data_IF_853932370651
#
_entry.id   IF_853932370651
#
_cell.length_a   1.000
_cell.length_b   1.000
_cell.length_c   1.000
_cell.angle_alpha   90.00
_cell.angle_beta   90.00
_cell.angle_gamma   90.00
#
_symmetry.space_group_name_H-M   'P 1'
#
loop_
_entity.id
_entity.type
_entity.pdbx_description
1 polymer ?
#
# COMPACT_ATOMS: atom_id res chain seq x y z
N UNK A 1 24.44 49.75 -3.74
CA UNK A 1 23.79 49.13 -4.91
C UNK A 1 22.45 49.51 -4.03
N UNK A 2 21.77 50.66 -5.15
CA UNK A 2 20.55 51.78 -4.55
C UNK A 2 19.86 51.02 -5.26
N UNK A 3 18.94 50.71 -4.07
CA UNK A 3 17.42 50.21 -4.30
C UNK A 3 16.55 50.82 -5.53
N UNK A 4 16.00 50.91 -6.17
CA UNK A 4 15.53 51.49 -7.54
C UNK A 4 14.62 51.93 -6.50
N UNK A 5 14.08 53.65 -6.59
CA UNK A 5 12.64 53.58 -6.45
C UNK A 5 11.62 53.83 -7.31
N UNK A 6 11.60 53.17 -8.10
CA UNK A 6 10.38 52.77 -8.92
C UNK A 6 9.31 52.15 -8.54
N UNK A 7 9.27 51.63 -7.85
CA UNK A 7 8.00 50.77 -7.30
C UNK A 7 6.88 51.71 -6.03
N UNK A 8 6.99 52.54 -5.86
CA UNK A 8 6.56 53.39 -5.02
C UNK A 8 5.30 54.01 -6.35
N UNK A 9 5.56 54.67 -7.41
CA UNK A 9 5.25 55.71 -8.21
C UNK A 9 4.29 54.46 -9.27
N UNK A 10 5.00 53.13 -9.24
CA UNK A 10 3.30 52.10 -9.66
C UNK A 10 2.39 52.21 -9.31
N UNK A 11 2.18 52.14 -7.48
CA UNK A 11 1.04 52.32 -6.92
C UNK A 11 0.65 53.72 -6.44
N UNK A 12 0.63 54.54 -7.08
CA UNK A 12 0.18 55.87 -6.96
C UNK A 12 -0.62 56.56 -7.67
N UNK A 13 -0.61 56.10 -9.32
CA UNK A 13 -1.54 56.48 -10.18
C UNK A 13 -2.71 55.95 -10.92
N UNK A 14 -3.23 55.15 -10.13
CA UNK A 14 -4.60 54.38 -10.31
C UNK A 14 -5.70 54.81 -9.35
N UNK A 15 -6.62 55.66 -10.12
CA UNK A 15 -7.57 56.14 -9.02
C UNK A 15 -8.85 54.58 -8.67
N UNK A 16 -8.13 53.81 -8.80
CA UNK A 16 -8.82 52.31 -7.98
C UNK A 16 -9.14 52.17 -6.26
N UNK A 17 -8.13 52.75 -6.40
CA UNK A 17 -7.38 52.65 -4.53
C UNK A 17 -8.27 53.48 -3.85
N UNK A 18 -9.63 54.28 -3.87
CA UNK A 18 -9.65 55.30 -2.98
C UNK A 18 -11.06 54.77 -2.22
N UNK A 19 -11.53 53.15 -2.37
CA UNK A 19 -12.25 52.25 -1.79
C UNK A 19 -11.85 51.10 -1.22
N UNK A 20 -12.90 50.58 -0.56
CA UNK A 20 -12.52 48.61 0.00
C UNK A 20 -12.18 47.77 -1.05
N UNK A 21 -13.39 48.16 -2.11
CA UNK A 21 -13.29 47.46 -3.47
C UNK A 21 -11.87 47.28 -4.02
N UNK A 22 -10.96 48.27 -3.95
CA UNK A 22 -9.39 48.06 -4.40
C UNK A 22 -8.80 47.29 -3.79
N UNK A 23 -8.68 47.10 -2.80
CA UNK A 23 -8.04 46.27 -2.11
C UNK A 23 -8.30 45.03 -2.03
N UNK A 24 -9.95 44.99 -1.50
CA UNK A 24 -10.39 43.25 -1.86
C UNK A 24 -9.76 42.96 -3.41
N UNK A 25 -9.98 43.20 -4.61
CA UNK A 25 -9.85 43.42 -5.83
C UNK A 25 -8.45 43.16 -6.33
N UNK A 26 -7.59 43.90 -5.63
CA UNK A 26 -5.76 43.71 -5.75
C UNK A 26 -5.26 42.40 -4.90
N UNK A 27 -6.36 42.22 -4.07
CA UNK A 27 -5.45 41.15 -2.72
C UNK A 27 -6.15 40.06 -3.71
N UNK A 28 -7.19 39.49 -4.33
CA UNK A 28 -7.95 38.77 -4.66
C UNK A 28 -7.18 38.16 -6.46
N UNK A 29 -6.70 39.39 -6.92
CA UNK A 29 -6.21 39.35 -8.38
C UNK A 29 -4.92 38.79 -8.02
N UNK A 30 -3.75 39.50 -6.78
CA UNK A 30 -2.90 39.16 -6.44
C UNK A 30 -2.77 37.35 -6.39
N UNK A 31 -3.75 37.38 -5.42
CA UNK A 31 -4.06 35.33 -5.62
C UNK A 31 -4.18 35.20 -6.76
N UNK A 32 -5.30 34.94 -7.22
CA UNK A 32 -5.34 34.50 -8.68
C UNK A 32 -4.12 34.55 -9.41
N UNK A 33 -3.11 35.21 -9.64
CA UNK A 33 -2.12 35.58 -10.53
C UNK A 33 -1.04 34.34 -9.77
N UNK A 34 -1.08 34.46 -8.28
CA UNK A 34 0.15 33.05 -8.31
C UNK A 34 -0.53 31.62 -8.12
N UNK A 35 -1.75 31.61 -8.25
CA UNK A 35 -2.20 30.30 -8.13
C UNK A 35 -1.92 29.86 -9.54
N UNK A 36 -2.30 30.97 -10.64
CA UNK A 36 -2.01 30.68 -12.43
C UNK A 36 -0.60 30.48 -12.58
N UNK A 37 0.24 31.09 -11.74
CA UNK A 37 1.75 31.02 -12.20
C UNK A 37 2.30 30.11 -11.81
N UNK A 38 1.84 29.21 -10.50
CA UNK A 38 1.89 27.95 -10.12
C UNK A 38 1.12 26.82 -10.98
N UNK A 39 0.29 26.85 -11.35
CA UNK A 39 -0.49 25.84 -12.22
C UNK A 39 0.30 25.59 -13.44
N UNK A 40 0.25 26.83 -14.18
CA UNK A 40 1.33 27.10 -15.56
C UNK A 40 2.67 26.37 -14.93
N UNK A 41 3.72 26.66 -14.23
CA UNK A 41 4.14 26.27 -13.65
C UNK A 41 4.30 24.79 -13.81
N UNK A 42 3.83 24.31 -13.06
CA UNK A 42 3.83 22.94 -12.60
C UNK A 42 3.44 22.19 -14.36
N UNK A 43 2.03 22.42 -14.91
CA UNK A 43 2.12 21.80 -16.48
C UNK A 43 3.08 21.95 -17.26
N UNK A 44 3.69 22.95 -17.31
CA UNK A 44 5.09 22.83 -18.25
C UNK A 44 5.90 21.97 -17.92
N UNK A 45 6.04 21.81 -16.44
CA UNK A 45 7.54 21.12 -15.80
C UNK A 45 6.66 19.63 -16.15
N UNK A 46 5.26 19.02 -15.45
CA UNK A 46 4.86 17.58 -15.82
C UNK A 46 4.52 17.49 -17.53
N UNK A 47 4.55 18.03 -18.24
CA UNK A 47 4.37 18.29 -19.85
C UNK A 47 5.83 17.94 -20.70
N UNK A 48 7.31 18.55 -20.09
CA UNK A 48 8.55 17.93 -20.26
C UNK A 48 8.78 16.86 -19.96
N UNK A 49 8.13 16.01 -18.36
CA UNK A 49 8.62 15.16 -18.00
C UNK A 49 7.79 14.28 -19.08
N UNK A 50 6.04 14.44 -19.75
CA UNK A 50 5.92 13.44 -20.95
C UNK A 50 6.21 13.74 -21.89
N UNK A 51 6.88 14.79 -22.14
CA UNK A 51 7.96 14.76 -23.57
C UNK A 51 9.06 13.59 -23.51
N UNK A 52 9.56 13.64 -22.43
CA UNK A 52 10.83 12.83 -21.95
C UNK A 52 10.70 11.58 -22.51
N UNK A 53 9.41 11.15 -21.31
CA UNK A 53 8.71 9.75 -21.68
C UNK A 53 8.71 9.46 -22.68
N UNK A 54 7.76 10.09 -23.45
CA UNK A 54 7.29 9.77 -24.46
C UNK A 54 8.46 9.55 -26.23
N UNK A 55 9.89 10.49 -25.81
CA UNK A 55 11.05 10.44 -26.28
C UNK A 55 11.43 8.78 -26.19
N UNK A 56 11.70 8.20 -25.04
CA UNK A 56 12.13 7.02 -24.77
C UNK A 56 11.02 6.13 -25.47
N UNK A 57 9.86 6.40 -25.05
CA UNK A 57 8.90 5.39 -26.31
C UNK A 57 9.43 5.17 -27.08
N UNK A 58 9.19 6.44 -28.35
CA UNK A 58 10.14 6.37 -29.22
C UNK A 58 11.07 5.72 -29.98
N UNK A 59 12.25 6.00 -29.00
CA UNK A 59 13.30 5.00 -29.23
C UNK A 59 13.30 3.72 -29.15
N UNK A 60 12.07 2.96 -28.40
CA UNK A 60 11.91 1.87 -28.85
C UNK A 60 11.43 1.38 -29.24
N UNK A 61 10.15 2.02 -29.74
CA UNK A 61 9.21 1.58 -31.35
C UNK A 61 10.77 1.71 -32.45
N UNK A 62 11.74 2.37 -32.37
CA UNK A 62 12.53 2.45 -33.30
C UNK A 62 13.72 1.73 -33.33
N UNK A 63 13.32 0.58 -32.44
CA UNK A 63 14.25 -0.74 -32.42
C UNK A 63 15.46 -0.46 -31.41
N UNK A 64 15.53 0.79 -30.48
CA UNK A 64 16.07 1.13 -29.37
C UNK A 64 15.64 0.40 -28.04
N UNK A 65 17.04 0.15 -27.25
CA UNK A 65 16.03 -0.16 -25.74
C UNK A 65 15.35 0.60 -25.00
N UNK A 66 14.74 1.80 -25.23
CA UNK A 66 13.81 2.83 -24.70
C UNK A 66 14.55 3.67 -23.53
N UNK A 67 15.41 3.17 -23.20
CA UNK A 67 17.03 3.71 -22.20
C UNK A 67 17.55 4.77 -22.67
N UNK A 68 17.33 4.93 -23.67
CA UNK A 68 18.88 6.30 -24.83
C UNK A 68 18.36 7.38 -23.86
N UNK A 69 18.99 7.95 -22.69
CA UNK A 69 19.34 8.96 -22.48
C UNK A 69 18.85 9.01 -21.02
N UNK A 70 18.10 8.17 -20.34
CA UNK A 70 17.63 7.81 -18.92
C UNK A 70 18.64 8.66 -17.99
N UNK A 71 19.89 8.55 -17.90
CA UNK A 71 20.46 9.09 -17.01
C UNK A 71 20.19 10.63 -16.94
N UNK A 72 20.65 11.39 -18.29
CA UNK A 72 20.44 12.98 -18.63
C UNK A 72 19.12 13.50 -17.84
N UNK A 73 17.68 12.47 -18.38
CA UNK A 73 16.50 12.73 -18.08
C UNK A 73 16.35 12.47 -16.06
N UNK A 74 16.92 11.30 -15.75
CA UNK A 74 17.07 11.26 -14.69
C UNK A 74 17.47 12.33 -13.40
N UNK A 75 18.61 13.37 -14.22
CA UNK A 75 18.46 14.39 -13.22
C UNK A 75 17.56 15.22 -12.79
N UNK A 76 16.43 15.42 -13.72
CA UNK A 76 16.17 16.45 -13.74
C UNK A 76 14.38 15.36 -13.60
N UNK A 77 14.06 14.34 -13.31
CA UNK A 77 12.93 13.33 -13.23
C UNK A 77 13.28 12.32 -12.20
N UNK A 78 13.17 12.26 -10.81
CA UNK A 78 13.61 11.67 -10.11
C UNK A 78 13.12 10.70 -9.72
N UNK A 79 12.04 10.28 -10.96
CA UNK A 79 11.25 8.95 -10.76
C UNK A 79 12.09 8.28 -11.57
N UNK A 80 12.73 9.30 -12.81
CA UNK A 80 13.16 7.88 -13.99
C UNK A 80 14.83 7.74 -13.25
N UNK A 81 14.83 8.69 -12.49
CA UNK A 81 16.39 8.27 -12.01
C UNK A 81 15.91 6.86 -11.01
N UNK A 82 15.24 7.29 -10.05
CA UNK A 82 14.96 5.96 -9.38
C UNK A 82 14.26 4.64 -10.03
N UNK A 83 14.34 4.70 -11.36
CA UNK A 83 13.77 3.68 -12.22
C UNK A 83 14.99 3.11 -12.57
N UNK A 84 16.03 3.55 -13.12
CA UNK A 84 16.90 3.01 -13.23
C UNK A 84 17.63 2.69 -12.75
N UNK A 85 17.84 3.06 -11.40
CA UNK A 85 18.71 2.69 -10.39
C UNK A 85 18.26 0.97 -9.53
N UNK A 86 16.57 0.83 -9.63
CA UNK A 86 15.95 -0.07 -9.18
C UNK A 86 15.63 -0.96 -10.32
N UNK A 87 15.76 -0.97 -11.87
CA UNK A 87 15.83 -1.74 -12.83
C UNK A 87 16.68 -1.32 -13.63
N UNK A 88 18.10 -1.80 -13.52
CA UNK A 88 19.19 -1.55 -13.80
C UNK A 88 19.21 -2.05 -15.18
N UNK A 89 19.71 -1.63 -16.20
CA UNK A 89 20.08 -2.70 -17.73
C UNK A 89 20.36 -3.76 -17.73
N UNK A 90 19.92 -5.01 -18.18
CA UNK A 90 20.15 -5.86 -18.29
C UNK A 90 20.04 -6.92 -16.68
N UNK A 91 19.27 -6.47 -15.98
CA UNK A 91 18.68 -6.77 -14.61
C UNK A 91 17.49 -7.72 -15.55
N UNK A 92 17.32 -9.02 -14.87
CA UNK A 92 16.15 -10.13 -15.21
C UNK A 92 15.47 -10.29 -14.01
N UNK A 93 15.74 -10.38 -12.62
CA UNK A 93 14.97 -10.06 -11.70
C UNK A 93 14.66 -8.60 -11.59
N UNK A 94 13.40 -8.72 -11.26
CA UNK A 94 12.56 -7.56 -10.70
C UNK A 94 13.06 -7.47 -9.17
N UNK A 95 14.01 -6.22 -8.92
CA UNK A 95 14.03 -6.05 -7.13
C UNK A 95 12.64 -6.43 -6.21
N UNK A 96 12.39 -6.04 -4.92
CA UNK A 96 11.23 -6.57 -4.11
C UNK A 96 10.12 -5.75 -5.06
N UNK A 97 9.77 -5.12 -6.11
CA UNK A 97 9.02 -4.37 -6.42
C UNK A 97 7.97 -4.77 -7.60
N UNK A 98 7.11 -4.64 -7.60
CA UNK A 98 5.35 -5.17 -8.36
C UNK A 98 5.30 -3.83 -9.49
N UNK A 99 5.02 -4.18 -10.55
CA UNK A 99 4.44 -3.28 -11.50
C UNK A 99 3.94 -2.12 -10.90
N UNK A 100 2.88 -2.31 -9.86
CA UNK A 100 2.00 -1.00 -9.35
C UNK A 100 2.59 -0.46 -8.38
N UNK A 101 3.69 -1.15 -7.51
CA UNK A 101 4.95 -0.10 -6.76
C UNK A 101 5.50 0.97 -7.29
N UNK A 102 5.91 0.72 -8.55
CA UNK A 102 6.42 1.75 -9.47
C UNK A 102 5.62 2.60 -10.00
N UNK A 103 4.48 2.31 -10.53
CA UNK A 103 3.83 3.83 -10.52
C UNK A 103 2.97 4.42 -9.41
N UNK A 104 3.10 3.57 -8.40
CA UNK A 104 2.52 4.59 -7.05
C UNK A 104 3.27 4.72 -6.71
N UNK A 105 5.15 4.71 -6.67
CA UNK A 105 6.34 5.80 -6.37
C UNK A 105 6.08 6.76 -7.60
N UNK A 106 5.97 6.97 -8.71
CA UNK A 106 5.46 8.12 -9.65
C UNK A 106 4.29 9.09 -8.93
N UNK A 107 3.35 8.46 -8.58
CA UNK A 107 2.04 9.31 -8.19
C UNK A 107 2.92 10.20 -6.71
N UNK A 108 3.85 9.51 -6.17
CA UNK A 108 4.09 10.03 -4.57
C UNK A 108 5.21 11.49 -5.35
N UNK A 109 5.92 10.64 -6.32
CA UNK A 109 7.18 12.10 -6.35
C UNK A 109 6.32 13.01 -7.11
N UNK A 110 4.60 12.89 -8.44
CA UNK A 110 4.35 14.33 -8.56
C UNK A 110 3.25 14.63 -7.62
N UNK A 111 3.18 13.72 -6.42
CA UNK A 111 1.95 14.88 -5.06
C UNK A 111 3.02 15.39 -4.48
N UNK A 112 4.18 15.01 -4.06
CA UNK A 112 5.22 16.12 -3.24
C UNK A 112 5.99 16.56 -4.12
N UNK A 113 5.69 17.14 -5.32
CA UNK A 113 5.78 18.36 -5.87
C UNK A 113 5.42 19.67 -4.91
N UNK A 114 6.04 20.21 -4.89
CA UNK A 114 6.05 21.57 -4.20
C UNK A 114 5.02 22.63 -4.66
N UNK A 115 5.15 22.72 -6.03
CA UNK A 115 4.13 23.37 -6.76
C UNK A 115 2.78 23.01 -6.62
N UNK A 116 2.30 21.83 -6.35
CA UNK A 116 1.12 21.22 -6.87
C UNK A 116 0.39 21.07 -5.14
N UNK A 117 1.19 20.83 -3.93
CA UNK A 117 0.62 21.08 -2.68
C UNK A 117 0.55 22.35 -2.07
N UNK A 118 1.32 23.66 -2.85
CA UNK A 118 1.04 24.62 -2.64
C UNK A 118 -0.12 24.93 -3.39
N UNK A 119 -0.64 24.86 -4.64
CA UNK A 119 -1.58 25.12 -5.44
C UNK A 119 -3.21 24.21 -4.49
N UNK A 120 -2.63 23.22 -4.05
CA UNK A 120 -3.85 22.28 -3.68
C UNK A 120 -4.15 23.36 -1.90
N UNK A 121 -3.42 23.38 -1.02
CA UNK A 121 -3.18 24.20 -0.14
C UNK A 121 -3.87 26.00 -0.10
N UNK A 122 -3.59 26.65 -1.62
CA UNK A 122 -4.04 27.68 -1.73
C UNK A 122 -5.87 27.25 -2.07
N UNK A 123 -5.65 26.43 -2.62
CA UNK A 123 -7.74 26.20 -2.95
C UNK A 123 -8.34 25.86 -1.23
N UNK A 124 -7.61 25.69 -0.13
CA UNK A 124 -8.17 25.43 0.75
C UNK A 124 -8.16 27.03 1.35
N UNK A 125 -7.27 27.91 1.36
CA UNK A 125 -7.22 28.93 2.30
C UNK A 125 -7.95 30.21 1.64
N UNK A 126 -8.29 29.43 0.34
CA UNK A 126 -9.14 30.86 -0.54
C UNK A 126 -10.71 31.15 0.01
N UNK A 127 -11.25 30.38 0.44
CA UNK A 127 -12.68 30.97 1.26
C UNK A 127 -11.81 31.10 2.75
N UNK A 128 -10.80 31.48 3.60
CA UNK A 128 -10.26 31.95 4.61
C UNK A 128 -9.81 33.00 4.43
N UNK A 129 -9.27 33.50 3.43
CA UNK A 129 -8.61 34.65 2.37
C UNK A 129 -10.37 35.43 2.33
N UNK A 130 -11.43 35.14 1.64
CA UNK A 130 -13.02 35.41 2.18
C UNK A 130 -12.96 35.65 2.76
N UNK A 131 -13.24 35.21 3.79
CA UNK A 131 -13.58 35.78 5.54
C UNK A 131 -12.68 36.79 6.12
N UNK A 132 -11.60 36.96 5.96
CA UNK A 132 -10.03 38.12 6.42
C UNK A 132 -10.30 39.16 5.63
N UNK A 133 -10.73 39.13 4.30
CA UNK A 133 -11.38 40.29 3.35
C UNK A 133 -12.79 40.95 4.11
N UNK A 134 -13.68 40.29 4.37
CA UNK A 134 -14.90 40.52 4.82
C UNK A 134 -14.43 41.37 6.29
N UNK A 135 -13.71 40.84 7.34
CA UNK A 135 -13.24 41.31 8.11
C UNK A 135 -12.87 42.80 8.12
N UNK A 136 -11.44 42.76 7.53
CA UNK A 136 -11.32 43.97 7.12
C UNK A 136 -11.94 44.80 6.32
N UNK A 137 -13.17 44.62 5.83
CA UNK A 137 -14.01 45.59 5.14
C UNK A 137 -15.30 46.22 5.96
N UNK A 138 -15.54 45.54 6.71
CA UNK A 138 -16.13 45.65 8.23
C UNK A 138 -15.24 46.87 9.00
N UNK A 139 -14.28 46.55 9.24
CA UNK A 139 -13.55 47.58 9.48
C UNK A 139 -13.08 48.83 9.45
N UNK A 140 -13.42 49.00 8.06
CA UNK A 140 -13.58 50.46 7.62
C UNK A 140 -14.93 51.00 6.92
N UNK A 141 -15.59 50.27 7.48
CA UNK A 141 -16.90 50.83 7.64
C UNK A 141 -17.21 51.55 9.01
N UNK A 142 -17.40 52.86 8.40
CA UNK A 142 -17.68 54.28 9.45
C UNK A 142 -19.14 53.53 9.68
N UNK A 143 -19.33 53.64 11.42
CA UNK A 143 -20.72 53.27 11.58
C UNK A 143 -21.80 54.76 11.15
N UNK A 144 -23.19 54.46 11.00
CA UNK A 144 -24.15 55.70 10.44
C UNK A 144 -24.45 56.44 11.66
N UNK A 145 -24.22 57.77 11.96
CA UNK A 145 -24.52 58.69 12.69
C UNK A 145 -25.78 58.43 13.37
N UNK A 146 -27.08 58.54 12.33
CA UNK A 146 -28.49 58.37 12.74
C UNK A 146 -29.32 57.42 12.63
N UNK A 147 -30.91 57.68 13.33
CA UNK A 147 -30.99 56.32 13.97
C UNK A 147 -32.60 55.76 12.68
N UNK A 148 -32.37 56.13 11.38
CA UNK A 148 -33.40 56.14 10.58
C UNK A 148 -32.30 55.42 9.46
N UNK A 149 -32.14 54.29 9.79
CA UNK A 149 -31.26 53.25 8.55
C UNK A 149 -32.54 52.94 7.55
N UNK A 150 -32.07 53.70 6.41
CA UNK A 150 -32.68 53.16 4.74
C UNK A 150 -32.26 51.77 4.50
N UNK A 151 -32.98 51.10 3.41
CA UNK A 151 -32.95 49.87 3.22
C UNK A 151 -31.52 49.24 1.98
N UNK A 152 -31.22 51.19 1.73
CA UNK A 152 -29.87 51.46 0.57
C UNK A 152 -28.95 51.27 1.60
N UNK A 153 -28.93 52.00 2.77
CA UNK A 153 -27.41 51.55 3.81
C UNK A 153 -27.59 50.34 4.44
N UNK A 154 -28.45 49.65 4.79
CA UNK A 154 -28.60 48.55 5.10
C UNK A 154 -28.04 47.69 4.01
N UNK A 155 -27.92 47.64 2.84
CA UNK A 155 -27.42 47.03 1.79
C UNK A 155 -25.88 47.61 1.86
N UNK A 156 -25.39 48.60 1.71
CA UNK A 156 -24.17 49.06 1.57
C UNK A 156 -23.06 48.59 2.93
N UNK A 157 -23.92 48.43 4.28
CA UNK A 157 -23.52 47.63 5.54
C UNK A 157 -22.80 46.32 5.15
N UNK A 158 -23.77 45.34 4.04
CA UNK A 158 -23.03 44.29 3.66
C UNK A 158 -22.61 44.22 2.73
N UNK A 159 -22.12 44.91 2.21
CA UNK A 159 -21.44 45.15 1.01
C UNK A 159 -19.96 44.62 0.93
N UNK A 160 -19.44 44.61 2.15
CA UNK A 160 -17.92 44.02 2.33
C UNK A 160 -18.20 41.94 2.53
N UNK A 161 -19.54 41.79 3.16
CA UNK A 161 -19.56 40.45 3.50
C UNK A 161 -20.12 40.06 1.85
N UNK A 162 -20.28 40.24 0.97
CA UNK A 162 -21.24 39.99 -0.21
C UNK A 162 -19.33 39.81 -1.23
N UNK A 163 -18.79 40.81 -0.97
CA UNK A 163 -17.63 41.15 -1.44
C UNK A 163 -16.62 39.96 -1.12
N UNK A 164 -16.16 40.26 -0.23
CA UNK A 164 -15.49 39.36 0.20
C UNK A 164 -15.56 37.84 0.41
N UNK A 165 -16.70 37.28 0.02
CA UNK A 165 -17.12 36.02 0.58
C UNK A 165 -17.14 35.22 -0.92
N UNK A 166 -17.73 36.05 -1.79
CA UNK A 166 -18.09 36.32 -3.26
C UNK A 166 -16.93 36.08 -3.78
N UNK A 167 -15.96 36.83 -3.46
CA UNK A 167 -14.16 36.73 -3.95
C UNK A 167 -13.49 35.80 -3.34
N UNK A 168 -13.53 34.82 -2.05
CA UNK A 168 -13.35 33.92 -1.82
C UNK A 168 -13.54 32.26 -1.99
N UNK A 169 -15.02 32.27 -2.33
CA UNK A 169 -15.90 32.06 -3.31
C UNK A 169 -15.44 31.48 -5.07
N UNK A 170 -15.74 32.55 -5.97
CA UNK A 170 -14.80 32.42 -6.86
C UNK A 170 -13.68 32.36 -6.96
N UNK A 171 -12.75 32.54 -6.10
CA UNK A 171 -11.32 32.03 -6.20
C UNK A 171 -10.89 30.72 -5.90
N UNK A 172 -11.88 29.95 -4.81
CA UNK A 172 -12.01 28.60 -4.88
C UNK A 172 -12.34 27.86 -5.72
N UNK A 173 -13.14 28.45 -6.52
CA UNK A 173 -13.89 27.77 -7.63
C UNK A 173 -12.86 27.79 -8.73
N UNK A 174 -12.15 28.27 -9.27
CA UNK A 174 -11.33 29.00 -10.00
C UNK A 174 -10.10 28.07 -9.58
N UNK A 175 -9.43 27.43 -8.64
CA UNK A 175 -8.35 26.40 -7.87
C UNK A 175 -9.02 25.06 -8.30
N UNK A 176 -10.22 25.02 -7.54
CA UNK A 176 -10.92 23.96 -8.22
C UNK A 176 -10.65 23.33 -9.72
N UNK A 177 -10.72 24.70 -10.42
CA UNK A 177 -10.63 24.43 -12.01
C UNK A 177 -9.59 24.13 -12.12
N UNK A 178 -8.17 24.56 -12.25
CA UNK A 178 -6.66 24.83 -12.17
C UNK A 178 -6.70 23.19 -11.73
N UNK A 179 -6.70 22.39 -10.32
CA UNK A 179 -6.29 21.87 -10.03
C UNK A 179 -6.80 20.23 -10.74
N UNK A 180 -8.42 20.78 -11.72
CA UNK A 180 -8.53 19.47 -12.34
C UNK A 180 -7.59 19.61 -13.36
N UNK A 181 -7.05 20.58 -14.50
CA UNK A 181 -6.83 20.76 -14.95
C UNK A 181 -5.03 19.88 -15.08
N UNK A 182 -4.52 20.44 -13.63
CA UNK A 182 -3.40 19.67 -13.25
C UNK A 182 -3.34 18.61 -12.99
N UNK A 183 -4.77 17.51 -12.78
CA UNK A 183 -5.13 16.67 -12.30
C UNK A 183 -5.14 15.52 -13.75
N UNK A 184 -5.58 16.05 -14.67
CA UNK A 184 -5.78 15.57 -16.24
C UNK A 184 -4.00 15.54 -16.93
N UNK A 185 -3.52 16.79 -16.73
CA UNK A 185 -2.06 16.37 -16.96
C UNK A 185 -1.44 15.42 -16.26
N UNK A 186 -1.16 15.13 -14.66
CA UNK A 186 -0.79 13.77 -13.99
C UNK A 186 -0.98 12.84 -14.23
N UNK A 187 -2.63 12.71 -15.12
CA UNK A 187 -2.73 11.44 -15.60
C UNK A 187 -2.35 11.37 -16.77
N UNK A 188 -1.97 12.15 -17.70
CA UNK A 188 -1.46 11.94 -19.01
C UNK A 188 -0.05 11.56 -19.23
N UNK A 189 0.94 11.77 -18.04
CA UNK A 189 2.56 11.31 -17.83
C UNK A 189 2.00 10.15 -17.22
N UNK A 190 0.96 9.85 -16.06
CA UNK A 190 0.97 8.26 -15.71
C UNK A 190 0.82 7.32 -16.57
N UNK A 191 -0.07 7.44 -17.46
CA UNK A 191 -0.53 6.73 -18.62
C UNK A 191 0.57 6.95 -19.62
N UNK A 192 1.69 7.89 -19.97
CA UNK A 192 2.45 7.73 -20.50
C UNK A 192 3.89 6.94 -20.21
N UNK A 193 3.97 6.98 -18.70
CA UNK A 193 4.86 5.97 -18.12
C UNK A 193 4.54 5.02 -17.80
N UNK A 194 3.53 4.85 -17.69
CA UNK A 194 2.84 3.39 -17.69
C UNK A 194 3.16 2.58 -18.70
N UNK A 195 3.02 3.22 -20.01
CA UNK A 195 2.74 2.38 -21.16
C UNK A 195 4.14 1.99 -21.45
N UNK A 196 5.33 3.26 -21.73
CA UNK A 196 6.50 3.51 -21.78
C UNK A 196 7.66 2.08 -20.47
N UNK A 197 7.34 1.86 -19.52
CA UNK A 197 7.70 1.30 -18.51
C UNK A 197 7.33 -0.29 -18.64
N UNK A 198 5.73 -0.45 -19.41
CA UNK A 198 5.13 -1.38 -19.44
C UNK A 198 6.04 -2.64 -20.39
N UNK A 199 6.71 -1.94 -21.50
CA UNK A 199 6.89 -1.89 -23.09
C UNK A 199 8.75 -2.08 -22.49
N UNK A 200 9.29 -1.07 -22.16
CA UNK A 200 10.89 -1.16 -22.15
C UNK A 200 11.24 -1.50 -20.80
N UNK A 201 11.06 -2.23 -19.60
CA UNK A 201 11.31 -2.59 -18.97
C UNK A 201 10.51 -4.19 -18.06
N UNK A 202 9.27 -3.47 -17.89
CA UNK A 202 8.33 -4.88 -17.44
C UNK A 202 8.42 -6.14 -18.66
N UNK A 203 8.20 -6.01 -20.09
CA UNK A 203 8.28 -6.77 -20.92
C UNK A 203 9.12 -7.71 -20.65
N UNK A 204 10.60 -7.23 -20.23
CA UNK A 204 12.02 -8.15 -20.16
C UNK A 204 12.52 -8.66 -18.82
N UNK A 205 11.70 -8.23 -18.17
CA UNK A 205 11.49 -8.68 -16.64
C UNK A 205 10.25 -10.16 -16.24
N UNK A 206 8.69 -9.89 -17.09
CA UNK A 206 7.76 -10.36 -16.82
C UNK A 206 8.27 -12.19 -17.65
N UNK A 207 9.07 -12.11 -18.76
CA UNK A 207 9.07 -14.05 -18.93
C UNK A 207 9.51 -14.27 -17.88
N UNK A 208 10.60 -13.91 -17.32
CA UNK A 208 11.16 -15.09 -16.20
C UNK A 208 10.45 -14.36 -15.22
N UNK A 209 9.89 -13.70 -15.03
CA UNK A 209 9.10 -13.83 -13.24
C UNK A 209 8.45 -14.52 -13.17
N UNK A 210 6.98 -14.41 -13.97
CA UNK A 210 5.80 -14.95 -14.38
C UNK A 210 6.30 -16.92 -14.40
N UNK A 211 7.52 -17.08 -14.64
CA UNK A 211 8.05 -18.32 -14.85
C UNK A 211 8.15 -18.54 -13.49
N UNK A 212 8.91 -17.99 -12.61
CA UNK A 212 9.70 -18.11 -11.51
C UNK A 212 8.17 -18.09 -10.41
N UNK A 213 6.99 -17.17 -10.63
CA UNK A 213 6.25 -17.13 -9.10
C UNK A 213 5.33 -18.03 -10.24
N UNK A 214 5.06 -18.92 -11.20
CA UNK A 214 4.10 -20.08 -11.37
C UNK A 214 5.48 -20.79 -10.99
N UNK A 215 6.37 -21.04 -10.81
CA UNK A 215 7.52 -22.25 -10.25
C UNK A 215 7.34 -22.49 -8.70
N UNK A 216 6.98 -21.05 -8.29
CA UNK A 216 6.71 -21.14 -6.35
C UNK A 216 5.24 -21.41 -6.31
N UNK A 217 4.24 -21.05 -6.86
CA UNK A 217 3.18 -21.33 -6.67
C UNK A 217 2.62 -22.78 -6.81
N UNK A 218 3.06 -23.27 -7.86
CA UNK A 218 3.51 -25.27 -8.37
C UNK A 218 4.26 -25.74 -6.77
N UNK A 219 5.42 -25.03 -6.55
CA UNK A 219 6.05 -25.25 -5.22
C UNK A 219 5.32 -25.58 -3.80
N UNK A 220 4.01 -24.31 -3.87
CA UNK A 220 3.52 -24.37 -2.13
C UNK A 220 2.30 -25.13 -2.61
N UNK A 221 1.94 -25.63 -3.75
CA UNK A 221 0.84 -26.11 -4.38
C UNK A 221 0.83 -27.55 -3.81
N UNK A 222 2.15 -28.02 -4.44
CA UNK A 222 2.93 -29.85 -4.03
C UNK A 222 3.13 -29.79 -2.84
N UNK A 223 3.66 -28.80 -2.35
CA UNK A 223 3.78 -28.46 -0.17
C UNK A 223 2.62 -28.70 0.07
N UNK A 224 1.35 -28.25 -0.08
CA UNK A 224 0.21 -28.15 0.46
C UNK A 224 -0.28 -29.26 0.08
N UNK A 225 -0.18 -30.29 -0.63
CA UNK A 225 -0.36 -31.64 -1.31
C UNK A 225 0.47 -32.80 -0.52
N UNK A 226 1.41 -32.27 -0.19
CA UNK A 226 2.40 -33.14 0.32
C UNK A 226 2.19 -33.49 1.66
N UNK A 227 1.80 -31.73 2.26
CA UNK A 227 1.10 -31.71 3.41
C UNK A 227 0.40 -32.47 4.46
N UNK A 228 -1.01 -32.77 3.42
CA UNK A 228 -2.24 -32.49 3.01
C UNK A 228 -2.56 -34.40 3.35
N UNK A 229 -1.31 -34.71 2.27
CA UNK A 229 -1.06 -36.28 2.26
C UNK A 229 -0.54 -36.50 3.67
N UNK A 230 0.32 -35.80 3.80
CA UNK A 230 0.63 -36.37 5.38
C UNK A 230 0.07 -36.09 6.78
N UNK A 231 -0.90 -35.55 6.37
CA UNK A 231 -1.73 -35.10 7.70
C UNK A 231 -3.14 -36.11 7.58
N UNK A 232 -3.47 -36.28 6.41
CA UNK A 232 -4.39 -37.86 6.41
C UNK A 232 -3.66 -39.37 6.88
N UNK A 233 -2.28 -39.42 6.75
CA UNK A 233 -1.89 -40.56 7.25
C UNK A 233 -1.21 -40.14 8.85
N UNK A 234 -1.29 -38.73 9.26
CA UNK A 234 -1.38 -38.69 10.91
C UNK A 234 -2.63 -38.71 11.39
N UNK A 235 -3.84 -38.82 10.54
CA UNK A 235 -5.12 -38.83 11.23
C UNK A 235 -5.29 -40.65 11.46
N UNK A 236 -4.72 -41.45 10.40
CA UNK A 236 -5.27 -42.76 10.06
C UNK A 236 -4.04 -43.44 11.43
N UNK A 237 -2.80 -42.79 11.96
CA UNK A 237 -2.03 -43.30 12.26
C UNK A 237 -2.80 -42.83 14.21
N UNK A 238 -3.42 -41.80 14.36
CA UNK A 238 -3.95 -41.29 15.31
C UNK A 238 -4.97 -42.34 15.92
N UNK A 239 -5.86 -42.91 14.60
CA UNK A 239 -7.06 -43.64 14.73
C UNK A 239 -6.65 -44.85 15.39
N UNK A 240 -5.33 -45.60 15.33
CA UNK A 240 -4.78 -47.13 15.11
C UNK A 240 -4.16 -46.25 17.03
N UNK A 241 -3.61 -45.45 16.87
CA UNK A 241 -3.62 -45.47 18.47
C UNK A 241 -4.08 -45.20 19.34
N UNK A 242 -5.45 -44.23 19.72
CA UNK A 242 -7.13 -44.14 20.08
C UNK A 242 -7.13 -45.92 20.10
N UNK A 243 -7.39 -46.59 19.02
CA UNK A 243 -7.55 -48.22 19.26
C UNK A 243 -7.18 -48.71 19.99
N UNK A 244 -5.20 -49.15 20.19
CA UNK A 244 -4.50 -49.31 20.68
C UNK A 244 -4.74 -49.03 22.18
N UNK A 245 -4.93 -47.53 22.67
CA UNK A 245 -5.11 -47.36 24.18
C UNK A 245 -7.04 -47.80 24.39
N UNK A 246 -7.71 -47.92 23.62
CA UNK A 246 -8.72 -48.27 23.93
C UNK A 246 -8.79 -50.24 24.28
N UNK A 247 -7.73 -50.66 23.54
CA UNK A 247 -7.61 -51.93 23.88
C UNK A 247 -6.29 -52.62 25.15
N UNK A 248 -6.01 -51.42 25.11
CA UNK A 248 -4.86 -51.48 26.75
C UNK A 248 -5.65 -50.53 27.67
N UNK A 249 -6.59 -50.21 27.49
CA UNK A 249 -7.42 -49.66 29.09
C UNK A 249 -8.33 -51.14 29.30
N UNK A 250 -9.49 -51.55 28.32
CA UNK A 250 -10.23 -52.76 28.53
C UNK A 250 -8.93 -54.21 28.98
N UNK A 251 -7.82 -54.40 28.63
CA UNK A 251 -7.00 -55.09 29.34
C UNK A 251 -6.64 -54.96 31.02
N UNK A 252 -6.63 -53.69 31.19
CA UNK A 252 -6.01 -53.09 32.14
C UNK A 252 -7.24 -53.39 33.05
N UNK A 253 -8.54 -53.22 32.64
CA UNK A 253 -9.94 -53.30 33.51
C UNK A 253 -9.94 -54.51 34.07
N UNK A 254 -9.93 -55.61 32.92
CA UNK A 254 -10.20 -57.47 32.81
C UNK A 254 -9.06 -57.96 33.72
N UNK A 255 -7.83 -57.73 34.00
CA UNK A 255 -6.75 -57.30 34.88
C UNK A 255 -7.01 -57.14 36.19
N UNK A 256 -8.00 -56.16 36.74
CA UNK A 256 -8.62 -55.63 37.80
C UNK A 256 -9.02 -56.57 38.30
N UNK A 257 -10.58 -56.73 37.54
CA UNK A 257 -11.10 -57.33 37.66
C UNK A 257 -10.85 -59.29 37.91
N UNK A 258 -9.95 -59.67 37.93
CA UNK A 258 -9.37 -61.11 37.74
C UNK A 258 -8.60 -60.65 39.08
N UNK A 259 -7.73 -59.78 39.61
CA UNK A 259 -7.10 -59.43 40.87
C UNK A 259 -8.08 -59.34 41.82
N UNK A 260 -9.61 -58.73 41.67
CA UNK A 260 -10.41 -58.63 42.64
C UNK A 260 -11.12 -59.88 43.08
N UNK A 261 -11.85 -60.80 41.96
CA UNK A 261 -12.01 -61.79 42.11
C UNK A 261 -11.18 -62.88 43.10
N UNK A 262 -9.74 -62.93 42.33
CA UNK A 262 -8.75 -63.53 43.24
C UNK A 262 -8.43 -63.31 44.68
N UNK A 263 -8.81 -62.07 45.20
CA UNK A 263 -8.85 -61.70 46.42
C UNK A 263 -10.33 -62.00 46.91
N UNK A 264 -10.85 -62.18 46.47
CA UNK A 264 -12.65 -62.80 46.92
C UNK A 264 -12.73 -64.35 47.24
N UNK A 265 -12.22 -65.28 46.41
CA UNK A 265 -11.98 -66.45 46.14
C UNK A 265 -10.80 -67.41 46.55
N UNK A 266 -10.09 -67.13 47.67
CA UNK A 266 -8.65 -68.00 47.60
C UNK A 266 -8.85 -69.65 47.99
N UNK A 267 -10.12 -70.00 47.72
CA UNK A 267 -10.17 -71.60 47.74
C UNK A 267 -10.62 -72.24 46.31
N UNK A 268 -10.68 -71.35 45.20
CA UNK A 268 -10.35 -71.70 43.90
C UNK A 268 -8.50 -71.39 43.17
N UNK A 269 -7.79 -70.76 43.96
CA UNK A 269 -6.48 -70.79 43.88
C UNK A 269 -6.09 -71.19 42.38
N UNK A 270 -6.10 -72.24 42.13
CA UNK A 270 -5.63 -72.67 40.60
C UNK A 270 -6.60 -72.33 39.35
N UNK A 271 -7.37 -72.05 39.18
CA UNK A 271 -8.38 -71.70 38.39
C UNK A 271 -8.26 -70.21 37.99
N UNK A 272 -8.19 -69.44 39.09
CA UNK A 272 -7.67 -67.85 39.08
C UNK A 272 -6.38 -67.55 38.90
N UNK A 273 -5.17 -68.09 38.87
CA UNK A 273 -3.98 -68.13 38.37
C UNK A 273 -3.99 -68.47 36.83
N UNK A 274 -4.72 -69.79 36.24
CA UNK A 274 -4.39 -69.21 34.82
C UNK A 274 -5.18 -68.44 34.32
N UNK A 275 -6.15 -67.86 34.90
CA UNK A 275 -6.95 -66.93 34.41
C UNK A 275 -6.14 -65.53 34.04
N UNK A 276 -5.09 -65.02 35.46
CA UNK A 276 -4.62 -64.15 35.25
C UNK A 276 -3.04 -64.79 34.44
N UNK A 277 -2.78 -65.68 34.19
CA UNK A 277 -1.72 -66.42 33.41
C UNK A 277 -1.88 -65.76 31.89
N UNK A 278 -3.44 -66.13 31.41
CA UNK A 278 -4.01 -66.07 30.07
C UNK A 278 -4.15 -64.44 29.78
N UNK A 279 -4.45 -63.77 30.85
CA UNK A 279 -4.94 -62.18 30.80
C UNK A 279 -3.29 -61.45 30.58
N UNK A 280 -2.02 -61.56 31.53
CA UNK A 280 -0.95 -61.31 31.89
C UNK A 280 -0.38 -61.55 30.08
N UNK A 281 -0.26 -62.48 29.46
CA UNK A 281 0.12 -63.01 28.50
C UNK A 281 -0.64 -62.05 27.10
N UNK A 282 -2.12 -62.39 27.11
CA UNK A 282 -2.96 -61.38 26.27
C UNK A 282 -2.41 -59.76 26.30
N UNK A 283 -1.90 -59.04 27.73
CA UNK A 283 -1.41 -57.97 27.95
C UNK A 283 -0.26 -58.15 27.27
N UNK A 284 0.97 -58.73 27.33
CA UNK A 284 2.08 -58.95 26.81
C UNK A 284 2.12 -59.33 25.70
N UNK A 285 1.42 -59.32 24.49
CA UNK A 285 0.78 -59.55 23.29
C UNK A 285 0.96 -58.60 22.79
N UNK A 286 -0.26 -57.64 23.49
CA UNK A 286 -1.11 -56.25 23.02
C UNK A 286 0.25 -55.70 23.33
N UNK A 287 1.16 -55.33 23.93
CA UNK A 287 2.44 -54.42 24.16
C UNK A 287 3.30 -54.69 23.02
N UNK A 288 3.49 -56.17 22.74
CA UNK A 288 4.72 -56.71 21.87
C UNK A 288 3.76 -56.29 20.20
N UNK A 289 2.71 -56.13 20.20
CA UNK A 289 1.83 -55.77 19.14
C UNK A 289 2.22 -54.40 19.01
N UNK A 290 2.06 -53.23 19.90
CA UNK A 290 2.55 -51.62 19.72
C UNK A 290 3.95 -51.03 19.48
N UNK A 291 4.91 -52.20 19.66
CA UNK A 291 6.60 -51.87 19.71
C UNK A 291 6.56 -51.48 18.42
N UNK A 292 5.96 -52.51 16.95
CA UNK A 292 6.21 -51.69 15.55
C UNK A 292 5.56 -50.27 15.14
N UNK A 293 4.35 -50.04 16.35
CA UNK A 293 3.28 -49.22 15.74
C UNK A 293 4.11 -47.51 16.06
N UNK A 294 5.07 -47.69 17.67
CA UNK A 294 5.28 -46.87 18.15
C UNK A 294 7.24 -46.49 17.23
N UNK A 295 7.95 -47.69 16.60
CA UNK A 295 8.66 -47.65 15.93
C UNK A 295 8.60 -47.07 14.28
N UNK A 296 7.24 -46.91 14.04
CA UNK A 296 6.89 -46.29 12.80
C UNK A 296 6.22 -45.15 12.97
N UNK A 297 5.81 -45.33 14.17
CA UNK A 297 5.70 -43.67 14.53
C UNK A 297 6.71 -42.95 14.38
N UNK A 298 7.88 -43.39 15.12
CA UNK A 298 9.07 -42.27 15.36
C UNK A 298 9.79 -42.18 13.93
N UNK A 299 9.88 -43.45 12.91
CA UNK A 299 10.62 -42.83 11.57
C UNK A 299 10.14 -42.21 11.49
N UNK A 300 8.30 -42.10 10.89
CA UNK A 300 7.72 -40.86 9.95
C UNK A 300 7.89 -39.80 10.21
N UNK A 301 8.32 -39.37 11.95
CA UNK A 301 8.55 -38.05 12.81
C UNK A 301 10.50 -37.77 11.79
N UNK A 302 11.18 -38.58 11.82
CA UNK A 302 12.06 -38.15 11.78
C UNK A 302 12.13 -38.03 10.02
N UNK A 303 11.59 -38.56 9.19
CA UNK A 303 11.61 -38.70 7.91
C UNK A 303 10.39 -36.70 8.10
N UNK A 304 9.48 -37.10 8.35
CA UNK A 304 9.06 -35.44 8.51
C UNK A 304 9.97 -34.40 8.77
N UNK A 305 11.04 -34.26 9.92
CA UNK A 305 12.15 -33.84 10.18
C UNK A 305 13.10 -33.36 9.49
N UNK A 306 13.55 -34.66 8.47
CA UNK A 306 14.08 -34.78 7.65
C UNK A 306 13.87 -33.69 6.22
N UNK A 307 12.60 -34.09 6.01
CA UNK A 307 12.00 -33.14 4.54
C UNK A 307 11.84 -32.09 4.84
N UNK A 308 11.54 -31.63 6.44
CA UNK A 308 11.54 -30.04 6.52
C UNK A 308 12.37 -29.28 6.67
N UNK A 309 13.69 -29.70 7.14
CA UNK A 309 15.14 -29.21 7.17
C UNK A 309 15.92 -29.17 5.77
N UNK A 310 15.55 -30.49 5.00
CA UNK A 310 16.14 -29.98 3.21
C UNK A 310 15.34 -29.22 2.89
N UNK A 311 13.96 -28.48 3.30
CA UNK A 311 13.36 -27.61 2.44
C UNK A 311 13.98 -26.28 3.10
N UNK A 312 13.97 -26.51 3.97
CA UNK A 312 14.54 -24.88 4.61
C UNK A 312 16.16 -24.72 4.09
N UNK A 313 16.72 -25.56 4.39
CA UNK A 313 18.50 -25.73 3.72
C UNK A 313 18.62 -25.45 2.26
N UNK A 314 17.44 -25.89 1.10
CA UNK A 314 17.54 -25.47 0.09
C UNK A 314 16.81 -23.40 0.11
N UNK A 315 15.43 -23.60 0.64
CA UNK A 315 14.95 -21.94 0.59
C UNK A 315 16.38 -20.63 0.83
N UNK A 316 17.21 -21.28 1.95
CA UNK A 316 18.52 -20.58 2.36
C UNK A 316 19.54 -20.48 1.53
N UNK A 317 19.49 -21.89 0.72
CA UNK A 317 20.91 -21.67 -0.29
C UNK A 317 20.49 -20.90 -1.65
N UNK A 318 19.32 -20.63 -1.84
CA UNK A 318 18.17 -20.31 -3.33
C UNK A 318 18.36 -19.01 -2.92
N UNK A 319 18.37 -18.20 -1.93
CA UNK A 319 18.28 -16.75 -1.48
C UNK A 319 20.13 -16.17 -1.07
#
# INVERSE_FOLDING_TARGET
MTVSPLLPQLFAATPLTDGHWGVVLLIATLFFIVQLVLCVRFMWRTGRYERAIRRLHADLVAGGDGRRGIDELGRRFEWLRWVDSSFPTGSKTPGNYTRDDVLQELDVRVASSSDYLLLQRMGVMAPLLGVMLTVLGFQWLEPPANEEQSFGEILQAVTPLVAGVGAGAVLAFINQALLHFAGNKTESLRMSARTWFDAAIWSSIGLDTQAATVKAITAIERMAETISASADQQHETTQHLATATNAIERAGNDFQQAVLTFSGNIGTLPETMAGLQKSTAAAAIALEQLIPVGKRAVAGLDVSVAAFRTAVDQEFTEA
#
